data_IF_945119530955
#
_entry.id   IF_945119530955
#
_cell.length_a   1.000
_cell.length_b   1.000
_cell.length_c   1.000
_cell.angle_alpha   90.00
_cell.angle_beta   90.00
_cell.angle_gamma   90.00
#
_symmetry.space_group_name_H-M   'P 1'
#
loop_
_entity.id
_entity.type
_entity.pdbx_description
1 polymer ?
#
# COMPACT_ATOMS: atom_id res chain seq x y z
N UNK A 1 19.66 -26.02 -66.93
CA UNK A 1 18.83 -26.09 -66.17
C UNK A 1 18.86 -25.63 -64.72
N UNK A 2 19.08 -24.33 -64.00
CA UNK A 2 17.87 -23.57 -64.09
C UNK A 2 17.41 -24.04 -62.69
N UNK A 3 17.38 -23.90 -61.38
CA UNK A 3 16.89 -23.06 -60.27
C UNK A 3 17.63 -22.19 -59.52
N UNK A 4 17.55 -21.47 -60.08
CA UNK A 4 16.93 -19.67 -58.62
C UNK A 4 16.15 -20.08 -58.08
N UNK A 5 16.39 -19.77 -56.67
CA UNK A 5 15.50 -19.43 -55.93
C UNK A 5 16.13 -18.87 -54.70
N UNK A 6 16.36 -17.47 -54.64
CA UNK A 6 15.70 -16.23 -53.45
C UNK A 6 16.81 -16.32 -52.35
N UNK A 7 17.60 -15.12 -52.19
CA UNK A 7 18.14 -14.91 -51.06
C UNK A 7 17.00 -13.98 -50.57
N UNK A 8 16.45 -14.50 -49.54
CA UNK A 8 15.60 -13.87 -48.36
C UNK A 8 16.29 -13.50 -47.07
N UNK A 9 16.97 -12.05 -47.49
CA UNK A 9 17.34 -11.60 -46.19
C UNK A 9 16.74 -11.76 -44.87
N UNK A 10 17.08 -12.64 -44.03
CA UNK A 10 16.05 -12.41 -42.59
C UNK A 10 17.07 -10.84 -41.79
N UNK A 11 16.44 -9.31 -42.67
CA UNK A 11 16.30 -8.63 -41.69
C UNK A 11 15.77 -8.85 -40.17
N UNK A 12 16.73 -9.52 -39.53
CA UNK A 12 16.40 -9.97 -37.95
C UNK A 12 15.83 -8.25 -37.51
N UNK A 13 14.29 -7.67 -37.83
CA UNK A 13 13.87 -6.93 -36.34
C UNK A 13 14.05 -7.53 -35.20
N UNK A 14 15.31 -6.98 -34.52
CA UNK A 14 15.45 -6.91 -33.40
C UNK A 14 14.06 -6.09 -32.70
N UNK A 15 13.19 -6.95 -31.86
CA UNK A 15 12.14 -6.60 -30.58
C UNK A 15 12.93 -6.20 -30.22
N UNK A 16 13.47 -5.14 -29.80
CA UNK A 16 13.83 -4.68 -28.39
C UNK A 16 12.56 -4.72 -27.67
N UNK A 17 12.36 -5.68 -26.90
CA UNK A 17 11.39 -5.27 -25.92
C UNK A 17 11.78 -3.95 -24.45
N UNK A 18 11.01 -3.23 -24.43
CA UNK A 18 11.67 -2.06 -23.72
C UNK A 18 10.63 -2.38 -22.44
N UNK A 19 10.82 -3.25 -21.84
CA UNK A 19 10.76 -3.29 -20.21
C UNK A 19 11.15 -2.13 -19.50
N UNK A 20 10.19 -1.55 -19.52
CA UNK A 20 9.89 -0.38 -18.69
C UNK A 20 9.82 -0.30 -17.23
N UNK A 21 10.31 -0.79 -16.48
CA UNK A 21 10.32 -0.40 -14.81
C UNK A 21 9.75 0.65 -14.52
N UNK A 22 8.15 0.81 -14.83
CA UNK A 22 7.74 1.94 -14.03
C UNK A 22 8.13 1.87 -12.43
N UNK A 23 9.00 2.67 -11.93
CA UNK A 23 9.46 3.30 -10.49
C UNK A 23 7.81 3.14 -9.99
N UNK A 24 6.89 2.76 -8.92
CA UNK A 24 6.10 3.06 -8.21
C UNK A 24 6.72 4.58 -7.71
N UNK A 25 5.26 5.03 -7.82
CA UNK A 25 5.93 6.90 -7.08
C UNK A 25 5.53 6.84 -6.13
N UNK A 26 6.43 7.36 -4.65
CA UNK A 26 6.60 7.74 -3.39
C UNK A 26 5.57 8.10 -2.95
N UNK A 27 4.68 7.20 -2.06
CA UNK A 27 3.46 7.66 -1.21
C UNK A 27 4.07 8.70 -0.40
N UNK A 28 3.27 10.11 -0.14
CA UNK A 28 3.40 11.13 0.37
C UNK A 28 2.72 11.11 1.64
N UNK A 29 3.12 10.58 2.90
CA UNK A 29 2.42 10.44 4.17
C UNK A 29 1.56 11.75 4.41
N UNK A 30 2.21 13.26 4.34
CA UNK A 30 1.46 14.35 4.46
C UNK A 30 0.14 14.84 3.89
N UNK A 31 0.58 14.53 2.39
CA UNK A 31 -0.76 14.66 1.41
C UNK A 31 -1.72 13.46 1.15
N UNK A 32 -0.63 12.15 1.16
CA UNK A 32 -2.36 10.75 0.53
C UNK A 32 -2.64 10.41 2.18
N UNK A 33 -1.86 10.33 3.41
CA UNK A 33 -1.84 9.01 4.34
C UNK A 33 -2.91 10.09 5.47
N UNK A 34 -2.08 11.38 5.91
CA UNK A 34 -2.81 12.10 6.89
C UNK A 34 -3.91 12.17 7.31
N UNK A 35 -4.39 12.72 5.80
CA UNK A 35 -6.05 13.21 5.52
C UNK A 35 -6.95 11.99 5.73
N UNK A 36 -6.23 10.69 5.06
CA UNK A 36 -7.26 9.58 4.98
C UNK A 36 -7.71 9.41 6.81
N UNK A 37 -6.45 8.82 7.21
CA UNK A 37 -6.62 8.65 8.85
C UNK A 37 -7.46 9.72 9.90
N UNK A 38 -7.07 11.18 9.59
CA UNK A 38 -8.01 12.03 10.15
C UNK A 38 -8.73 11.65 9.93
N UNK A 39 -9.57 11.85 8.67
CA UNK A 39 -11.15 11.88 7.97
C UNK A 39 -12.25 10.63 8.67
N UNK A 40 -11.21 9.32 8.87
CA UNK A 40 -11.71 8.16 9.34
C UNK A 40 -11.15 7.38 10.32
N UNK A 41 -10.25 7.59 11.01
CA UNK A 41 -9.77 7.29 12.21
C UNK A 41 -9.99 7.95 13.48
N UNK A 42 -9.57 9.18 13.96
CA UNK A 42 -9.18 9.93 14.39
C UNK A 42 -10.69 10.44 15.46
N UNK A 43 -11.59 10.43 14.76
CA UNK A 43 -12.77 10.05 15.94
C UNK A 43 -13.15 8.64 17.19
N UNK A 44 -12.41 7.98 16.81
CA UNK A 44 -12.57 6.73 17.61
C UNK A 44 -11.12 6.51 17.90
N UNK A 45 -9.81 7.20 17.30
CA UNK A 45 -8.06 6.73 18.28
C UNK A 45 -7.74 8.13 17.82
N UNK A 46 -8.38 9.10 18.78
CA UNK A 46 -7.53 10.67 18.56
C UNK A 46 -7.08 11.01 19.60
N UNK A 47 -7.05 12.38 20.35
CA UNK A 47 -7.06 12.68 21.53
C UNK A 47 -8.54 12.66 22.34
N UNK A 48 -9.53 12.65 21.80
CA UNK A 48 -11.12 12.61 22.52
C UNK A 48 -11.04 11.47 22.73
N UNK A 49 -10.78 10.99 21.95
CA UNK A 49 -11.37 8.89 22.66
C UNK A 49 -10.02 7.81 21.74
N UNK A 50 -9.61 7.24 22.75
CA UNK A 50 -8.90 6.13 22.72
C UNK A 50 -8.70 4.63 22.74
N UNK A 51 -10.39 4.70 22.00
CA UNK A 51 -10.18 3.16 21.66
C UNK A 51 -9.29 1.95 21.24
N UNK A 52 -9.08 1.07 22.59
CA UNK A 52 -8.04 0.61 22.26
C UNK A 52 -7.09 0.83 23.04
N UNK A 53 -6.75 2.01 23.42
CA UNK A 53 -5.58 3.03 23.91
C UNK A 53 -4.46 3.23 22.71
N UNK A 54 -5.70 2.97 21.52
CA UNK A 54 -4.56 3.54 20.28
C UNK A 54 -4.93 4.84 19.81
N UNK A 55 -3.69 5.35 18.89
CA UNK A 55 -3.96 6.91 19.11
C UNK A 55 -2.93 7.20 17.59
N UNK A 56 -3.62 7.41 16.53
CA UNK A 56 -3.42 7.35 14.95
C UNK A 56 -2.66 8.90 14.45
N UNK A 57 -2.70 9.91 15.14
CA UNK A 57 -2.63 11.41 14.60
C UNK A 57 -0.87 11.36 14.44
N UNK A 58 0.02 11.19 15.39
CA UNK A 58 1.41 11.07 15.03
C UNK A 58 2.09 10.05 14.57
N UNK A 59 3.48 10.07 14.41
CA UNK A 59 4.48 8.64 14.16
C UNK A 59 4.65 7.74 15.31
N UNK A 60 4.86 9.11 16.14
CA UNK A 60 5.43 8.17 17.48
C UNK A 60 3.85 7.55 18.29
N UNK A 61 2.92 8.53 18.36
CA UNK A 61 1.70 7.65 18.97
C UNK A 61 1.47 5.94 18.33
N UNK A 62 1.28 6.20 16.43
CA UNK A 62 1.14 4.80 15.76
C UNK A 62 1.96 4.22 16.36
N UNK A 63 3.41 4.26 16.14
CA UNK A 63 4.07 3.66 16.67
C UNK A 63 4.19 2.77 18.52
N UNK A 64 4.06 3.47 18.71
CA UNK A 64 3.32 3.26 20.32
C UNK A 64 2.34 1.86 20.39
N UNK A 65 1.56 1.70 20.04
CA UNK A 65 0.32 0.89 19.89
C UNK A 65 -1.01 0.63 20.35
N UNK A 66 -1.44 -0.01 20.96
CA UNK A 66 -2.40 -0.01 21.54
C UNK A 66 -2.84 -1.28 22.96
N UNK A 67 -3.80 -1.44 23.36
CA UNK A 67 -3.95 -2.73 24.02
C UNK A 67 -3.32 -4.11 23.36
N UNK A 68 -3.50 -4.24 21.89
CA UNK A 68 -3.14 -5.47 21.16
C UNK A 68 -1.16 -5.52 21.01
N UNK A 69 -1.04 -4.09 21.38
CA UNK A 69 0.61 -3.92 21.41
C UNK A 69 0.94 -3.08 19.71
N UNK A 70 1.85 -3.65 19.11
CA UNK A 70 2.52 -3.06 18.04
C UNK A 70 1.19 -3.28 17.06
N UNK A 71 0.78 -1.73 16.27
CA UNK A 71 -0.45 -1.80 15.19
C UNK A 71 0.39 -1.66 13.74
N UNK A 72 1.53 -1.03 13.90
CA UNK A 72 2.55 -0.92 12.61
C UNK A 72 3.86 -0.81 12.63
N UNK A 73 4.06 -2.05 11.77
CA UNK A 73 5.37 -2.65 11.55
C UNK A 73 6.28 -2.01 10.30
N UNK A 74 6.89 -1.38 10.91
CA UNK A 74 7.38 -0.21 9.70
C UNK A 74 8.65 -1.27 8.79
N UNK A 75 8.01 -1.36 7.33
CA UNK A 75 8.40 -2.05 6.12
C UNK A 75 7.48 -3.67 5.93
N UNK A 76 6.88 -3.96 7.02
CA UNK A 76 5.67 -5.12 7.01
C UNK A 76 4.42 -4.65 7.45
N UNK A 77 3.87 -4.21 6.10
CA UNK A 77 2.93 -3.77 5.84
C UNK A 77 1.67 -4.66 6.28
N UNK A 78 1.92 -6.13 5.53
CA UNK A 78 1.35 -7.79 5.64
C UNK A 78 1.44 -7.88 7.40
N UNK A 79 1.97 -7.61 8.10
CA UNK A 79 2.34 -7.99 9.31
C UNK A 79 1.35 -7.18 10.65
N UNK A 80 0.67 -5.61 10.04
CA UNK A 80 1.09 -4.63 10.70
C UNK A 80 -0.72 -5.35 10.90
N UNK A 81 -1.14 -5.00 11.90
CA UNK A 81 -2.69 -5.14 12.64
C UNK A 81 -3.22 -3.74 12.28
N UNK A 82 -2.88 -2.95 11.72
CA UNK A 82 -3.77 -1.81 11.13
C UNK A 82 -4.21 -2.43 9.93
N UNK A 83 -3.54 -2.87 9.18
CA UNK A 83 -3.79 -3.24 7.82
C UNK A 83 -4.91 -4.49 8.14
N UNK A 84 -4.38 -5.09 8.48
CA UNK A 84 -5.30 -6.34 8.99
C UNK A 84 -6.95 -6.13 9.38
N UNK A 85 -7.05 -5.37 10.24
CA UNK A 85 -8.35 -4.31 10.64
C UNK A 85 -8.67 -3.28 9.10
N UNK A 86 -8.11 -2.99 8.78
CA UNK A 86 -8.67 -2.22 7.25
C UNK A 86 -9.00 -3.28 6.69
N UNK A 87 -8.42 -4.47 6.41
CA UNK A 87 -8.87 -5.52 5.28
C UNK A 87 -10.04 -6.52 5.91
N UNK A 88 -10.29 -6.32 7.17
CA UNK A 88 -11.09 -7.47 7.83
C UNK A 88 -12.84 -6.80 7.29
N UNK A 89 -13.72 -8.30 7.73
CA UNK A 89 -14.92 -7.99 7.22
C UNK A 89 -15.94 -7.94 8.70
N UNK A 90 -17.25 -7.27 8.14
CA UNK A 90 -18.14 -7.42 9.35
C UNK A 90 -17.70 -6.37 10.74
N UNK A 91 -17.59 -7.14 11.64
CA UNK A 91 -17.35 -6.18 12.88
C UNK A 91 -16.17 -6.15 13.38
N UNK A 92 -15.04 -6.72 12.36
CA UNK A 92 -13.57 -7.00 12.85
C UNK A 92 -13.20 -5.39 12.20
N UNK A 93 -13.84 -5.40 11.06
CA UNK A 93 -13.41 -3.92 10.15
C UNK A 93 -13.41 -2.83 10.75
N UNK A 94 -12.28 -1.71 10.44
CA UNK A 94 -12.18 -0.83 11.00
C UNK A 94 -11.71 0.20 9.42
N UNK A 95 -12.17 1.37 9.84
CA UNK A 95 -13.27 1.88 10.34
C UNK A 95 -14.34 0.58 10.23
N UNK A 96 -15.36 0.78 11.40
CA UNK A 96 -16.53 0.48 11.33
C UNK A 96 -17.54 0.81 10.13
N UNK A 97 -18.58 0.19 9.73
CA UNK A 97 -19.16 0.36 8.27
C UNK A 97 -20.54 1.56 9.05
N UNK A 98 -20.61 2.77 8.06
CA UNK A 98 -21.75 3.54 8.48
C UNK A 98 -23.17 3.02 8.60
#
# INVERSE_FOLDING_TARGET
MNRLLTLIGCLGFAFTANSGLVAAEKVDYLKQIKPILSTKCYSCHGALKQEGELRLETRELMLQGGYSGEVIIPGKADESVLLERIMAEEDERMPPAE
#
